data_IF_081237946685
#
_entry.id   IF_081237946685
#
_cell.length_a   1.000
_cell.length_b   1.000
_cell.length_c   1.000
_cell.angle_alpha   90.00
_cell.angle_beta   90.00
_cell.angle_gamma   90.00
#
_symmetry.space_group_name_H-M   'P 1'
#
loop_
_entity.id
_entity.type
_entity.pdbx_description
1 polymer ?
#
# COMPACT_ATOMS: atom_id res chain seq x y z
N UNK A 1 -6.07 -40.97 20.91
CA UNK A 1 -6.14 -42.39 19.73
C UNK A 1 -5.02 -41.93 18.53
N UNK A 2 -3.97 -42.87 18.63
CA UNK A 2 -3.25 -43.31 17.52
C UNK A 2 -3.33 -42.86 16.01
N UNK A 3 -3.77 -41.89 15.69
CA UNK A 3 -4.27 -41.56 13.96
C UNK A 3 -3.79 -42.52 12.63
N UNK A 4 -2.36 -42.63 12.93
CA UNK A 4 -1.98 -43.31 11.96
C UNK A 4 -1.76 -45.00 12.26
N UNK A 5 -2.34 -45.70 13.07
CA UNK A 5 -1.89 -47.35 13.50
C UNK A 5 -1.09 -47.57 13.60
N UNK A 6 -0.06 -46.88 13.98
CA UNK A 6 1.37 -47.56 14.30
C UNK A 6 1.52 -47.87 15.94
N UNK A 7 2.04 -49.44 16.38
CA UNK A 7 1.84 -49.55 17.98
C UNK A 7 3.46 -49.36 17.51
N UNK A 8 3.83 -48.04 18.07
CA UNK A 8 5.29 -47.33 18.33
C UNK A 8 5.78 -46.48 17.90
N UNK A 9 5.88 -45.27 17.84
CA UNK A 9 5.92 -44.21 17.46
C UNK A 9 7.57 -43.81 17.24
N UNK A 10 8.06 -43.92 15.92
CA UNK A 10 9.54 -43.54 16.20
C UNK A 10 9.45 -41.63 15.49
N UNK A 11 8.11 -40.95 15.17
CA UNK A 11 7.55 -39.69 14.76
C UNK A 11 6.81 -39.24 15.84
N UNK A 12 7.31 -37.81 16.46
CA UNK A 12 6.19 -37.26 17.09
C UNK A 12 5.18 -36.54 16.25
N UNK A 13 4.45 -36.25 16.66
CA UNK A 13 3.21 -35.86 16.36
C UNK A 13 3.66 -33.96 16.40
N UNK A 14 3.86 -32.93 15.73
CA UNK A 14 4.55 -31.99 15.85
C UNK A 14 2.88 -30.97 16.91
N UNK A 15 3.44 -30.65 17.50
CA UNK A 15 2.95 -29.62 18.84
C UNK A 15 1.95 -28.73 17.74
N UNK A 16 1.01 -28.38 17.76
CA UNK A 16 0.16 -27.22 16.88
C UNK A 16 0.37 -25.82 17.77
N UNK A 17 0.44 -24.49 16.95
CA UNK A 17 0.60 -23.44 17.63
C UNK A 17 -0.73 -23.15 17.81
N UNK A 18 -1.41 -22.36 19.22
CA UNK A 18 -2.55 -21.74 19.83
C UNK A 18 -2.58 -20.81 18.85
N UNK A 19 -2.01 -19.88 19.00
CA UNK A 19 -2.12 -18.33 18.76
C UNK A 19 -2.07 -18.06 16.85
N UNK A 20 -2.14 -17.45 16.37
CA UNK A 20 -2.05 -17.41 14.98
C UNK A 20 -1.20 -16.68 14.88
N UNK A 21 -0.58 -16.89 13.42
CA UNK A 21 0.55 -16.01 13.31
C UNK A 21 0.26 -15.28 11.96
N UNK A 22 0.68 -13.96 12.64
CA UNK A 22 0.52 -12.67 11.05
C UNK A 22 1.67 -12.90 10.56
N UNK A 23 1.00 -12.80 8.72
CA UNK A 23 1.61 -12.56 7.66
C UNK A 23 1.77 -10.96 7.07
N UNK A 24 2.62 -9.66 7.14
CA UNK A 24 2.44 -8.65 6.56
C UNK A 24 3.07 -8.69 5.10
N UNK A 25 1.84 -8.54 3.93
CA UNK A 25 2.17 -8.58 2.93
C UNK A 25 2.47 -7.08 1.67
N UNK A 26 3.45 -6.94 1.38
CA UNK A 26 3.30 -5.51 0.94
C UNK A 26 4.25 -5.60 -0.62
N UNK A 27 3.83 -4.72 -1.48
CA UNK A 27 4.85 -4.49 -2.56
C UNK A 27 6.28 -4.85 -2.42
N UNK A 28 7.17 -4.14 -1.37
CA UNK A 28 8.47 -4.16 -1.25
C UNK A 28 8.82 -3.04 -1.77
N UNK A 29 10.45 -2.82 -0.84
CA UNK A 29 10.94 -1.52 -1.63
C UNK A 29 12.46 -1.98 -1.75
N UNK A 30 13.06 -1.70 -2.60
CA UNK A 30 14.65 -1.79 -2.57
C UNK A 30 15.28 -0.03 -2.23
N UNK A 31 14.51 0.70 -1.74
CA UNK A 31 15.50 2.53 -1.32
C UNK A 31 15.51 2.48 -0.05
N UNK A 32 15.41 3.79 0.33
CA UNK A 32 15.45 4.47 1.98
C UNK A 32 13.77 4.19 2.25
N UNK A 33 13.02 3.92 1.05
CA UNK A 33 11.54 4.08 2.22
C UNK A 33 11.03 2.23 2.77
N UNK A 34 12.48 1.36 3.19
CA UNK A 34 12.74 0.54 4.28
C UNK A 34 11.62 0.91 5.46
N UNK A 35 12.20 2.04 5.85
CA UNK A 35 11.66 3.08 7.08
C UNK A 35 10.35 3.03 6.98
N UNK A 36 10.04 3.24 6.54
CA UNK A 36 8.19 3.04 6.34
C UNK A 36 7.70 1.72 7.03
N UNK A 37 8.22 0.67 6.57
CA UNK A 37 7.98 -1.11 7.10
C UNK A 37 8.42 -0.92 8.44
N UNK A 38 9.68 -0.52 9.20
CA UNK A 38 9.63 -0.37 9.92
C UNK A 38 9.30 0.03 11.48
N UNK A 39 8.30 1.21 10.79
CA UNK A 39 7.20 2.01 11.74
C UNK A 39 6.27 0.86 11.53
N UNK A 40 5.72 0.64 10.59
CA UNK A 40 4.40 -0.07 10.47
C UNK A 40 4.66 -1.56 11.67
N UNK A 41 6.04 -2.29 11.48
CA UNK A 41 6.52 -3.15 11.89
C UNK A 41 6.62 -3.00 13.47
N UNK A 42 6.91 -1.72 13.71
CA UNK A 42 6.93 -1.45 15.15
C UNK A 42 5.96 -0.93 16.00
N UNK A 43 4.94 -0.61 14.99
CA UNK A 43 3.58 -0.52 15.76
C UNK A 43 2.80 -1.99 15.67
N UNK A 44 2.99 -2.40 14.87
CA UNK A 44 2.47 -3.94 15.13
C UNK A 44 3.33 -5.11 15.71
N UNK A 45 4.40 -5.08 16.26
CA UNK A 45 5.06 -5.80 17.56
C UNK A 45 4.42 -5.54 18.92
N UNK A 46 4.35 -3.72 18.83
CA UNK A 46 3.64 -3.32 20.45
C UNK A 46 2.37 -3.58 20.66
N UNK A 47 1.56 -3.97 19.65
CA UNK A 47 -0.16 -4.42 19.84
C UNK A 47 -0.04 -5.83 19.67
N UNK A 48 0.46 -6.91 18.65
CA UNK A 48 0.75 -7.99 19.32
C UNK A 48 2.09 -8.92 20.02
N UNK A 49 2.38 -8.87 20.72
CA UNK A 49 3.80 -8.71 21.14
C UNK A 49 4.04 -10.49 21.01
N UNK A 50 3.26 -10.99 21.39
CA UNK A 50 3.34 -12.41 21.79
C UNK A 50 2.68 -13.21 20.05
N UNK A 51 2.81 -12.73 18.97
CA UNK A 51 2.41 -13.70 17.53
C UNK A 51 3.54 -13.56 17.12
N UNK A 52 3.61 -14.73 16.84
CA UNK A 52 4.92 -15.10 15.18
C UNK A 52 4.74 -13.78 14.12
N UNK A 53 5.61 -13.18 13.72
CA UNK A 53 5.32 -12.17 12.76
C UNK A 53 5.58 -12.75 11.34
N UNK A 54 5.82 -12.92 10.32
CA UNK A 54 6.33 -12.82 9.24
C UNK A 54 6.07 -11.82 8.21
N UNK A 55 6.96 -11.40 7.40
CA UNK A 55 6.94 -10.48 6.02
C UNK A 55 7.07 -11.39 4.59
N UNK A 56 6.07 -10.28 3.82
CA UNK A 56 6.34 -11.46 2.98
C UNK A 56 6.24 -10.32 1.25
N UNK A 57 6.84 -10.27 0.30
CA UNK A 57 6.99 -9.19 -0.38
C UNK A 57 6.09 -10.10 -2.24
N UNK A 58 5.21 -8.99 -2.84
CA UNK A 58 5.02 -9.85 -3.62
C UNK A 58 6.02 -9.10 -5.17
N UNK A 59 6.96 -8.29 -4.70
CA UNK A 59 7.51 -8.04 -5.86
C UNK A 59 8.59 -9.00 -6.25
N UNK A 60 8.61 -9.80 -7.26
CA UNK A 60 9.73 -10.69 -7.78
C UNK A 60 10.97 -10.01 -8.09
N UNK A 61 11.35 -8.66 -8.71
CA UNK A 61 12.05 -7.87 -8.68
C UNK A 61 12.71 -7.67 -7.35
N UNK A 62 11.84 -7.27 -6.41
CA UNK A 62 12.51 -6.47 -5.20
C UNK A 62 13.19 -7.76 -4.06
N UNK A 63 12.21 -8.56 -4.41
CA UNK A 63 12.94 -10.30 -3.38
C UNK A 63 13.98 -10.84 -3.93
N UNK A 64 14.36 -11.06 -5.58
CA UNK A 64 15.39 -11.35 -5.85
C UNK A 64 16.86 -9.97 -5.47
N UNK A 65 16.76 -9.01 -5.06
CA UNK A 65 17.57 -8.30 -4.43
C UNK A 65 17.70 -7.67 -3.39
N UNK A 66 16.90 -8.56 -2.53
CA UNK A 66 16.40 -8.32 -0.59
C UNK A 66 16.93 -9.64 -0.69
N UNK A 67 17.06 -10.85 -1.10
CA UNK A 67 16.24 -12.16 -0.21
C UNK A 67 14.76 -12.39 0.40
N UNK A 68 14.67 -11.43 0.50
CA UNK A 68 12.86 -11.73 1.21
C UNK A 68 11.95 -12.51 0.71
N UNK A 69 10.94 -13.41 1.73
CA UNK A 69 10.39 -14.28 0.91
C UNK A 69 8.94 -14.05 -0.04
N UNK A 70 8.60 -14.78 -0.46
CA UNK A 70 7.56 -14.37 -1.05
C UNK A 70 5.94 -14.85 -0.21
N UNK A 71 5.21 -14.52 -0.63
CA UNK A 71 4.10 -14.69 0.38
C UNK A 71 3.59 -16.51 0.63
N UNK A 72 3.62 -17.48 -0.74
CA UNK A 72 4.37 -18.98 -0.55
C UNK A 72 4.82 -19.36 0.09
N UNK A 73 6.10 -18.63 0.31
CA UNK A 73 7.21 -18.72 1.24
C UNK A 73 6.82 -18.57 2.58
N UNK A 74 6.17 -17.37 3.21
CA UNK A 74 6.04 -17.16 4.15
C UNK A 74 5.02 -18.36 4.90
N UNK A 75 3.81 -18.21 3.87
CA UNK A 75 2.74 -19.74 4.47
C UNK A 75 3.17 -20.63 4.59
N UNK A 76 4.40 -21.24 3.62
CA UNK A 76 5.32 -22.57 3.89
C UNK A 76 5.97 -22.84 5.02
N UNK A 77 6.71 -21.50 5.52
CA UNK A 77 7.30 -21.31 6.70
C UNK A 77 6.57 -21.38 7.81
N UNK A 78 5.21 -20.56 8.06
CA UNK A 78 4.36 -20.58 8.99
C UNK A 78 3.83 -22.33 8.69
N UNK A 79 3.24 -22.95 8.49
CA UNK A 79 3.08 -24.51 8.30
C UNK A 79 4.41 -25.17 8.76
N UNK A 80 5.10 -25.04 8.35
CA UNK A 80 6.61 -25.96 8.65
C UNK A 80 6.88 -25.47 10.55
N UNK A 81 6.77 -24.21 11.11
CA UNK A 81 6.57 -23.75 12.42
C UNK A 81 5.07 -24.26 13.11
N UNK A 82 4.39 -24.59 12.84
CA UNK A 82 3.30 -25.73 13.19
C UNK A 82 2.27 -24.37 13.33
N UNK A 83 2.15 -23.74 12.92
CA UNK A 83 1.01 -23.20 12.57
C UNK A 83 -0.35 -23.60 11.89
N UNK A 84 -1.32 -23.32 12.40
CA UNK A 84 -2.70 -23.92 11.88
C UNK A 84 -3.88 -22.87 10.95
N UNK A 85 -3.45 -21.66 12.24
CA UNK A 85 -3.98 -20.35 11.30
C UNK A 85 -3.01 -19.18 11.35
N UNK A 86 -3.12 -18.66 10.20
CA UNK A 86 -2.42 -17.08 9.89
C UNK A 86 -3.49 -16.22 9.75
N UNK A 87 -3.16 -15.07 10.11
CA UNK A 87 -3.34 -13.80 9.50
C UNK A 87 -2.60 -13.03 9.08
N UNK A 88 -3.64 -12.54 7.52
CA UNK A 88 -2.21 -12.18 6.32
C UNK A 88 -3.38 -10.70 6.44
N UNK A 89 -2.04 -9.58 6.29
CA UNK A 89 -2.52 -8.24 6.34
C UNK A 89 -1.56 -7.59 4.89
N UNK A 90 -2.63 -7.38 3.78
CA UNK A 90 -2.00 -6.76 3.15
C UNK A 90 -1.82 -4.94 3.20
N UNK A 91 -0.36 -4.42 2.63
CA UNK A 91 -0.52 -2.88 2.75
C UNK A 91 -0.76 -2.35 1.34
N UNK A 92 -1.34 -3.24 0.55
CA UNK A 92 -1.84 -2.84 -0.60
C UNK A 92 -2.86 -1.68 -0.60
N UNK A 93 -3.11 -0.88 -1.27
CA UNK A 93 -3.83 0.50 -0.61
C UNK A 93 -5.15 0.18 -1.88
N UNK A 94 -5.53 -0.72 -2.76
CA UNK A 94 -6.27 -0.68 -3.69
C UNK A 94 -6.57 -1.97 -3.91
N UNK A 95 -7.91 -2.87 -3.91
CA UNK A 95 -7.85 -4.14 -3.90
C UNK A 95 -8.19 -4.67 -5.41
N UNK A 96 -6.52 -4.50 -6.10
CA UNK A 96 -6.72 -4.82 -7.55
C UNK A 96 -6.12 -6.34 -7.96
N UNK A 97 -5.43 -6.67 -9.14
CA UNK A 97 -5.24 -7.72 -9.28
C UNK A 97 -4.10 -8.19 -8.07
N UNK A 98 -3.01 -7.48 -7.27
CA UNK A 98 -2.05 -8.09 -6.86
C UNK A 98 -3.09 -8.65 -5.51
N UNK A 99 -3.83 -7.93 -5.03
CA UNK A 99 -4.67 -8.23 -3.59
C UNK A 99 -5.99 -9.80 -4.11
N UNK A 100 -6.01 -9.42 -5.06
CA UNK A 100 -6.49 -11.27 -5.98
C UNK A 100 -5.75 -12.29 -5.70
N UNK A 101 -4.39 -12.14 -6.03
CA UNK A 101 -3.29 -12.88 -6.09
C UNK A 101 -2.99 -13.17 -4.77
N UNK A 102 -2.60 -12.54 -3.43
CA UNK A 102 -2.69 -12.90 -2.29
C UNK A 102 -3.63 -14.03 -1.52
N UNK A 103 -4.83 -13.57 -2.08
CA UNK A 103 -6.13 -14.04 -2.49
C UNK A 103 -5.96 -15.50 -2.36
N UNK A 104 -5.58 -15.87 -3.73
CA UNK A 104 -5.37 -17.21 -4.46
C UNK A 104 -4.90 -17.93 -3.88
N UNK A 105 -3.41 -16.81 -3.57
CA UNK A 105 -1.72 -18.05 -2.89
C UNK A 105 -2.45 -18.50 -1.73
N UNK A 106 -2.86 -17.86 -0.87
CA UNK A 106 -3.78 -18.48 0.40
C UNK A 106 -4.39 -20.35 -0.33
N UNK A 107 -4.97 -19.91 -0.99
CA UNK A 107 -5.78 -21.28 -0.99
C UNK A 107 -5.02 -22.63 -1.34
N UNK A 108 -3.71 -22.50 -1.57
CA UNK A 108 -2.28 -23.64 -1.87
C UNK A 108 -2.56 -24.53 -1.03
N UNK A 109 -2.58 -23.50 0.39
CA UNK A 109 -1.98 -24.21 1.77
C UNK A 109 -3.16 -24.34 2.47
N UNK A 110 -4.40 -25.77 1.89
CA UNK A 110 -5.00 -26.18 2.82
C UNK A 110 -4.80 -26.98 4.54
N UNK A 111 -3.61 -26.77 4.35
CA UNK A 111 -2.95 -26.84 6.02
C UNK A 111 -2.97 -25.85 6.80
N UNK A 112 -3.32 -24.59 6.44
CA UNK A 112 -3.55 -23.48 7.02
C UNK A 112 -4.69 -23.24 6.60
N UNK A 113 -5.18 -22.44 7.93
CA UNK A 113 -6.57 -21.62 7.43
C UNK A 113 -6.45 -19.56 7.57
N UNK A 114 -6.52 -19.36 6.50
CA UNK A 114 -6.16 -18.05 6.26
C UNK A 114 -7.13 -17.10 6.60
N UNK A 115 -6.86 -15.96 7.23
CA UNK A 115 -8.10 -15.19 8.00
C UNK A 115 -7.33 -13.41 7.21
N UNK A 116 -7.44 -12.83 5.72
CA UNK A 116 -7.24 -11.83 5.20
C UNK A 116 -7.64 -10.89 5.71
N UNK A 117 -6.71 -9.63 6.34
CA UNK A 117 -7.62 -8.18 5.80
C UNK A 117 -7.37 -7.33 4.94
N UNK A 118 -8.23 -6.41 5.19
CA UNK A 118 -8.81 -5.53 3.70
C UNK A 118 -7.90 -4.45 3.04
N UNK A 119 -7.29 -4.22 2.34
CA UNK A 119 -6.57 -2.88 1.70
C UNK A 119 -7.10 -1.92 2.43
N UNK A 120 -6.35 -0.84 1.83
CA UNK A 120 -6.11 0.47 2.61
C UNK A 120 -7.63 0.77 2.07
N UNK A 121 -7.85 1.06 1.32
CA UNK A 121 -8.89 1.66 0.40
C UNK A 121 -10.36 0.68 -0.77
N UNK A 122 -10.50 -0.33 0.41
CA UNK A 122 -11.50 -1.39 0.20
C UNK A 122 -12.75 -1.26 0.53
N UNK A 123 -12.80 -0.10 1.12
CA UNK A 123 -14.58 0.21 1.09
C UNK A 123 -14.49 2.10 0.98
N UNK A 124 -15.85 2.31 0.34
CA UNK A 124 -16.22 3.86 0.29
C UNK A 124 -15.80 4.64 1.85
N UNK A 125 -16.43 3.99 2.78
CA UNK A 125 -15.52 4.75 4.02
C UNK A 125 -14.65 4.80 4.76
N UNK A 126 -13.66 3.99 4.25
CA UNK A 126 -12.21 3.77 4.07
C UNK A 126 -11.26 5.28 3.52
N UNK A 127 -11.86 5.08 2.22
CA UNK A 127 -11.65 6.22 1.47
C UNK A 127 -11.73 7.61 1.73
N UNK A 128 -12.81 7.53 2.76
CA UNK A 128 -13.28 9.09 3.36
C UNK A 128 -12.27 9.17 4.62
N UNK A 129 -11.81 7.79 5.62
CA UNK A 129 -10.67 8.23 6.45
C UNK A 129 -9.53 8.48 6.21
N UNK A 130 -9.11 7.91 4.89
CA UNK A 130 -8.08 8.30 4.02
C UNK A 130 -7.90 9.58 3.47
N UNK A 131 -8.97 9.87 2.79
CA UNK A 131 -9.04 11.57 2.18
C UNK A 131 -9.04 12.71 3.77
N UNK A 132 -9.43 12.60 4.71
CA UNK A 132 -9.32 13.16 5.99
C UNK A 132 -7.64 13.48 6.84
N UNK A 133 -7.18 12.60 6.76
CA UNK A 133 -6.30 12.18 6.47
C UNK A 133 -5.23 13.33 5.62
N UNK A 134 -5.56 12.90 4.22
CA UNK A 134 -4.31 13.87 3.34
C UNK A 134 -4.91 15.11 3.16
N UNK A 135 -6.03 15.62 3.43
CA UNK A 135 -6.94 17.09 3.59
C UNK A 135 -5.94 17.63 4.76
N UNK A 136 -5.31 17.73 5.61
CA UNK A 136 -4.06 18.20 6.08
C UNK A 136 -3.15 18.87 5.29
N UNK A 137 -3.06 17.92 4.56
CA UNK A 137 -1.47 18.24 3.72
C UNK A 137 -1.94 18.54 2.47
N UNK A 138 -3.06 19.43 2.06
CA UNK A 138 -3.52 20.29 0.78
C UNK A 138 -3.40 21.48 0.99
N UNK A 139 -2.98 21.99 -0.11
CA UNK A 139 -2.59 23.39 -0.56
C UNK A 139 -4.12 23.71 -0.25
N UNK A 140 -4.59 25.20 0.33
CA UNK A 140 -5.71 25.79 -0.05
C UNK A 140 -5.76 26.83 -1.36
N UNK A 141 -7.61 26.51 -1.74
CA UNK A 141 -7.75 26.93 -2.94
C UNK A 141 -6.85 28.43 -3.43
N UNK A 142 -6.50 29.41 -2.67
CA UNK A 142 -5.93 30.68 -2.61
C UNK A 142 -4.15 30.62 -3.06
N UNK A 143 -3.74 29.58 -2.84
CA UNK A 143 -2.58 28.78 -3.17
C UNK A 143 -1.75 27.92 -4.08
N UNK A 144 -2.54 27.54 -3.92
CA UNK A 144 -1.85 26.30 -4.82
C UNK A 144 -2.86 24.93 -5.32
N UNK A 145 -2.75 24.17 -6.44
CA UNK A 145 -3.01 22.91 -7.05
C UNK A 145 -2.26 21.69 -6.21
N UNK A 146 -3.53 20.95 -6.04
CA UNK A 146 -2.81 19.52 -5.12
C UNK A 146 -3.15 18.13 -6.07
N UNK A 147 -2.21 17.52 -6.76
CA UNK A 147 -2.21 16.61 -7.44
C UNK A 147 -1.52 15.15 -6.95
N UNK A 148 -2.84 14.48 -6.29
CA UNK A 148 -2.65 13.16 -5.80
C UNK A 148 -2.32 11.48 -6.84
N UNK A 149 -1.08 11.68 -6.85
CA UNK A 149 -0.52 11.08 -7.67
C UNK A 149 -0.22 9.26 -7.49
N UNK A 150 -1.15 8.57 -7.87
CA UNK A 150 -1.73 7.28 -7.86
C UNK A 150 -0.76 5.79 -8.58
N UNK A 151 -0.49 5.04 -8.13
CA UNK A 151 0.69 3.93 -9.01
C UNK A 151 -0.71 3.65 -10.50
N UNK A 152 -1.60 3.67 -10.89
CA UNK A 152 -2.54 2.76 -11.52
C UNK A 152 -2.16 1.43 -11.72
N UNK A 153 -2.47 1.11 -12.87
CA UNK A 153 -2.44 -0.20 -13.27
C UNK A 153 -2.44 -0.02 -15.41
N UNK A 154 -1.78 -0.91 -15.76
CA UNK A 154 -1.95 -0.63 -17.44
C UNK A 154 -2.93 -2.15 -17.98
N UNK A 155 -3.07 -2.49 -16.87
CA UNK A 155 -4.65 -3.71 -17.21
C UNK A 155 -6.17 -2.88 -16.77
N UNK A 156 -6.89 -2.75 -18.35
CA UNK A 156 -7.86 -2.49 -18.04
C UNK A 156 -9.18 -3.42 -17.27
N UNK A 157 -8.38 -4.33 -17.27
CA UNK A 157 -9.60 -5.39 -16.60
C UNK A 157 -8.89 -5.31 -14.65
N UNK A 158 -8.63 -4.79 -14.29
CA UNK A 158 -8.04 -4.71 -12.70
C UNK A 158 -9.13 -3.92 -12.26
N UNK A 159 -9.64 -4.96 -11.02
CA UNK A 159 -10.71 -4.40 -10.28
C UNK A 159 -10.08 -3.03 -9.59
N UNK A 160 -9.00 -2.48 -9.42
CA UNK A 160 -8.74 -1.40 -8.53
C UNK A 160 -8.92 -0.16 -9.77
N UNK A 161 -9.41 -0.03 -11.42
CA UNK A 161 -9.32 0.69 -11.96
C UNK A 161 -11.50 1.51 -11.51
N UNK A 162 -12.34 0.48 -10.96
CA UNK A 162 -13.36 1.15 -10.40
C UNK A 162 -12.86 2.03 -8.94
N UNK A 163 -12.06 1.34 -8.55
CA UNK A 163 -11.65 2.43 -7.29
C UNK A 163 -10.72 4.15 -7.31
N UNK A 164 -9.83 3.86 -8.59
CA UNK A 164 -9.67 5.00 -9.10
C UNK A 164 -10.08 5.97 -9.65
N UNK A 165 -11.35 5.38 -10.60
CA UNK A 165 -12.24 6.21 -11.20
C UNK A 165 -13.40 6.84 -10.30
N UNK A 166 -13.77 6.06 -9.19
CA UNK A 166 -14.18 6.54 -8.17
C UNK A 166 -13.70 7.44 -7.50
N UNK A 167 -12.53 7.15 -6.94
CA UNK A 167 -11.81 8.60 -6.16
C UNK A 167 -11.28 9.85 -6.73
N UNK A 168 -11.37 9.58 -8.70
CA UNK A 168 -11.05 10.29 -9.42
C UNK A 168 -12.73 11.75 -9.11
N UNK A 169 -13.55 10.77 -9.00
CA UNK A 169 -15.35 11.32 -9.70
C UNK A 169 -15.23 12.26 -8.00
N UNK A 170 -14.90 11.68 -6.78
CA UNK A 170 -15.06 11.81 -5.56
C UNK A 170 -14.11 13.28 -5.53
N UNK A 171 -12.98 13.23 -5.63
CA UNK A 171 -11.79 14.26 -5.69
C UNK A 171 -12.69 15.91 -6.25
N UNK A 172 -13.22 15.44 -7.28
CA UNK A 172 -13.41 16.54 -8.47
C UNK A 172 -15.03 16.91 -8.17
N UNK A 173 -15.68 15.93 -7.34
CA UNK A 173 -17.16 16.89 -6.58
C UNK A 173 -16.53 17.80 -5.50
N UNK A 174 -15.79 16.94 -4.58
CA UNK A 174 -15.16 17.43 -3.45
C UNK A 174 -14.34 18.74 -3.03
N UNK A 175 -13.32 18.61 -3.91
CA UNK A 175 -12.31 19.74 -3.84
C UNK A 175 -12.06 20.50 -5.42
N UNK A 176 -12.15 22.05 -5.02
CA UNK A 176 -11.93 22.94 -6.52
C UNK A 176 -10.29 22.95 -7.06
N UNK A 177 -9.59 22.49 -5.98
CA UNK A 177 -8.03 22.81 -6.37
C UNK A 177 -7.43 21.34 -5.79
N UNK A 178 -7.96 20.10 -6.25
CA UNK A 178 -7.03 18.77 -6.13
C UNK A 178 -7.75 17.98 -7.00
N UNK A 179 -6.97 17.81 -7.64
CA UNK A 179 -7.00 16.72 -9.12
C UNK A 179 -6.17 15.07 -8.63
N UNK A 180 -6.27 14.49 -9.75
CA UNK A 180 -5.74 12.85 -9.15
C UNK A 180 -5.29 12.58 -10.83
N UNK A 181 -3.71 11.93 -10.48
CA UNK A 181 -3.63 11.04 -11.99
C UNK A 181 -2.65 9.73 -11.30
N UNK A 182 -2.86 9.01 -12.36
CA UNK A 182 -1.99 7.74 -12.44
C UNK A 182 -0.66 7.39 -12.93
N UNK A 183 0.31 6.91 -12.16
CA UNK A 183 1.64 6.93 -13.28
C UNK A 183 1.53 5.92 -14.84
N UNK A 184 0.31 4.87 -14.11
CA UNK A 184 0.19 3.73 -15.56
C UNK A 184 -1.36 3.47 -15.71
N UNK A 185 -2.14 3.78 -16.60
CA UNK A 185 -3.57 3.17 -16.70
C UNK A 185 -4.48 5.14 -16.40
N UNK A 186 -5.21 4.42 -15.88
CA UNK A 186 -6.55 5.90 -15.64
C UNK A 186 -6.61 5.77 -14.24
N UNK A 187 -6.88 7.24 -13.85
CA UNK A 187 -7.09 8.27 -14.19
C UNK A 187 -5.22 9.03 -15.28
N UNK A 188 -5.29 8.89 -16.32
CA UNK A 188 -4.16 9.30 -17.23
C UNK A 188 -3.64 10.63 -17.02
N UNK A 189 -1.70 10.99 -16.84
CA UNK A 189 -1.57 11.87 -16.32
C UNK A 189 -1.75 12.72 -17.29
N UNK A 190 -1.52 12.15 -18.99
CA UNK A 190 -1.65 13.33 -20.04
C UNK A 190 -2.64 13.99 -20.21
N UNK A 191 -3.68 13.18 -19.76
CA UNK A 191 -5.31 13.33 -19.89
C UNK A 191 -5.13 14.65 -18.96
N UNK A 192 -4.69 14.41 -18.11
CA UNK A 192 -5.08 16.09 -16.89
C UNK A 192 -4.23 16.81 -17.17
N UNK A 193 -2.77 16.76 -17.43
CA UNK A 193 -2.32 17.72 -18.18
C UNK A 193 -2.80 18.60 -19.09
N UNK A 194 -3.15 17.89 -20.20
CA UNK A 194 -4.05 18.65 -21.40
C UNK A 194 -5.38 19.58 -20.75
N UNK A 195 -6.16 19.09 -19.78
CA UNK A 195 -6.97 19.67 -18.87
C UNK A 195 -6.43 20.96 -18.04
N UNK A 196 -5.50 20.70 -17.39
CA UNK A 196 -4.88 21.76 -16.69
C UNK A 196 -4.26 22.89 -17.83
N UNK A 197 -3.99 22.39 -19.19
CA UNK A 197 -3.80 23.77 -20.25
C UNK A 197 -4.55 23.98 -20.56
N UNK A 198 -5.63 23.26 -20.94
CA UNK A 198 -6.92 24.03 -21.59
C UNK A 198 -8.02 24.64 -20.75
N UNK A 199 -7.63 25.02 -19.26
CA UNK A 199 -8.36 25.24 -18.07
C UNK A 199 -7.11 26.69 -17.61
N UNK A 200 -6.31 26.51 -18.27
CA UNK A 200 -5.23 27.72 -17.63
C UNK A 200 -4.96 27.78 -16.27
N UNK A 201 -4.51 26.29 -15.95
CA UNK A 201 -4.63 26.58 -14.34
C UNK A 201 -3.32 26.72 -14.13
N UNK A 202 -1.94 26.39 -14.39
CA UNK A 202 -1.00 27.59 -14.20
C UNK A 202 -1.27 29.23 -13.89
N UNK A 203 -2.10 29.79 -14.97
CA UNK A 203 -2.33 31.19 -15.07
C UNK A 203 -2.91 31.77 -13.34
N UNK A 204 -3.82 30.23 -12.60
CA UNK A 204 -4.81 30.59 -11.56
C UNK A 204 -4.18 29.88 -10.39
N UNK A 205 -3.10 29.10 -10.43
CA UNK A 205 -2.22 28.27 -9.38
C UNK A 205 -1.10 28.73 -8.99
N UNK A 206 -0.23 29.36 -8.35
CA UNK A 206 1.31 29.58 -8.07
C UNK A 206 2.22 28.54 -7.89
N UNK A 207 1.31 27.20 -7.16
CA UNK A 207 2.20 26.41 -6.69
C UNK A 207 1.29 25.18 -7.00
N UNK A 208 2.03 24.13 -7.77
CA UNK A 208 1.35 22.69 -7.63
C UNK A 208 2.07 21.49 -6.87
N UNK A 209 1.34 20.87 -5.56
CA UNK A 209 1.74 19.83 -4.65
C UNK A 209 1.19 18.73 -5.16
N UNK A 210 2.67 17.85 -5.82
CA UNK A 210 2.46 16.14 -5.70
C UNK A 210 2.29 15.49 -4.61
N UNK A 211 1.30 15.20 -4.09
CA UNK A 211 1.21 13.85 -2.74
C UNK A 211 1.20 12.55 -3.63
N UNK A 212 1.73 11.82 -3.00
CA UNK A 212 1.67 10.87 -3.18
C UNK A 212 1.44 9.24 -2.62
N UNK A 213 -0.33 8.93 -3.28
CA UNK A 213 -0.74 8.17 -3.16
C UNK A 213 -0.40 6.93 -3.32
N UNK A 214 1.02 6.88 -2.57
CA UNK A 214 1.80 5.46 -2.53
C UNK A 214 2.03 5.09 -0.69
N UNK A 215 2.37 3.42 -0.78
CA UNK A 215 2.60 2.91 0.30
C UNK A 215 3.84 3.68 0.45
N UNK A 216 4.98 3.11 -0.32
CA UNK A 216 5.75 3.62 -0.32
C UNK A 216 6.37 4.70 -1.44
N UNK A 217 6.61 5.56 -1.30
CA UNK A 217 6.85 6.73 -2.02
C UNK A 217 8.94 7.12 -2.06
N UNK A 218 9.47 5.73 -2.89
CA UNK A 218 10.59 4.96 -3.17
C UNK A 218 10.94 5.79 -4.73
N UNK A 219 11.38 4.95 -5.40
CA UNK A 219 11.71 5.17 -6.77
C UNK A 219 10.28 5.93 -8.14
N UNK A 220 9.89 5.47 -7.57
CA UNK A 220 8.52 6.03 -8.42
C UNK A 220 8.71 7.47 -7.91
N UNK A 221 8.77 7.76 -6.97
CA UNK A 221 8.62 9.62 -6.61
C UNK A 221 9.54 9.84 -7.00
N UNK A 222 10.99 9.63 -6.87
CA UNK A 222 11.99 10.04 -7.13
C UNK A 222 12.64 9.93 -8.74
N UNK A 223 11.88 9.20 -9.34
CA UNK A 223 11.93 9.08 -11.01
C UNK A 223 11.37 10.17 -11.67
N UNK A 224 9.64 9.00 -11.48
CA UNK A 224 8.29 9.34 -12.30
C UNK A 224 7.53 10.91 -11.68
N UNK A 225 7.63 11.09 -10.67
CA UNK A 225 7.11 12.68 -10.10
C UNK A 225 8.36 13.51 -10.21
N UNK A 226 9.39 13.30 -9.38
CA UNK A 226 10.20 14.80 -9.46
C UNK A 226 11.82 14.47 -9.95
N UNK A 227 11.76 13.30 -11.14
CA UNK A 227 12.75 13.12 -11.78
C UNK A 227 13.71 14.57 -12.54
N UNK A 228 14.65 14.32 -12.92
CA UNK A 228 15.27 15.40 -13.92
C UNK A 228 14.93 15.83 -15.49
N UNK A 229 14.51 14.20 -15.13
CA UNK A 229 13.98 13.78 -17.38
C UNK A 229 13.02 14.66 -17.37
N UNK A 230 12.96 14.51 -18.83
CA UNK A 230 11.89 15.08 -19.60
C UNK A 230 10.39 14.61 -19.54
N UNK A 231 10.53 13.46 -19.02
CA UNK A 231 9.00 12.50 -18.97
C UNK A 231 8.73 12.35 -17.66
N UNK A 232 9.34 12.99 -16.58
CA UNK A 232 8.81 12.99 -15.04
C UNK A 232 7.71 14.45 -14.83
N UNK A 233 6.79 14.20 -14.35
CA UNK A 233 5.59 14.64 -14.06
C UNK A 233 5.91 16.17 -13.33
N UNK A 234 6.72 16.41 -13.02
CA UNK A 234 7.99 17.95 -12.37
C UNK A 234 8.03 18.42 -13.65
N UNK A 235 8.44 17.51 -14.70
CA UNK A 235 9.26 18.61 -16.12
C UNK A 235 8.26 19.21 -16.33
N UNK A 236 7.00 18.07 -17.10
CA UNK A 236 5.82 18.35 -17.71
C UNK A 236 5.07 19.06 -17.42
N UNK A 237 4.92 19.36 -15.82
CA UNK A 237 4.53 20.17 -15.38
C UNK A 237 5.11 21.79 -15.38
N UNK A 238 5.99 21.56 -15.36
CA UNK A 238 6.69 23.15 -15.17
C UNK A 238 7.17 23.67 -16.92
N UNK A 239 7.07 22.94 -17.66
CA UNK A 239 7.10 23.01 -19.26
C UNK A 239 5.30 23.46 -19.43
N UNK A 240 4.29 23.18 -18.78
CA UNK A 240 3.06 24.08 -18.81
C UNK A 240 2.75 25.36 -17.77
N UNK A 241 3.99 26.11 -17.51
CA UNK A 241 3.83 26.92 -16.82
C UNK A 241 3.93 27.09 -15.33
N UNK A 242 3.60 25.73 -14.41
CA UNK A 242 3.60 26.16 -13.01
C UNK A 242 4.98 26.17 -12.72
N UNK A 243 5.33 27.46 -12.14
CA UNK A 243 7.02 27.86 -11.42
C UNK A 243 7.22 26.79 -10.66
N UNK A 244 6.34 26.90 -9.43
CA UNK A 244 6.68 25.63 -7.88
C UNK A 244 6.17 24.37 -8.21
N UNK A 245 6.67 23.39 -8.77
CA UNK A 245 6.35 21.83 -8.41
C UNK A 245 7.42 20.82 -7.04
N UNK A 246 6.13 20.81 -6.41
CA UNK A 246 6.99 20.22 -5.26
C UNK A 246 6.15 19.36 -5.14
N UNK A 247 6.41 17.72 -4.64
CA UNK A 247 6.56 16.78 -4.02
C UNK A 247 6.18 16.70 -2.54
N UNK A 248 5.13 16.44 -2.05
CA UNK A 248 5.21 16.33 -0.31
C UNK A 248 6.45 15.15 0.63
N UNK A 249 6.67 16.12 1.35
CA UNK A 249 7.80 15.34 1.67
C UNK A 249 8.22 15.06 3.72
N UNK A 250 8.57 14.60 4.24
CA UNK A 250 9.08 14.26 5.42
C UNK A 250 10.40 14.27 6.00
N UNK A 251 10.61 14.27 7.14
CA UNK A 251 11.98 13.84 7.80
C UNK A 251 12.08 12.81 8.98
N UNK A 252 12.85 11.47 8.36
CA UNK A 252 12.86 10.36 9.34
C UNK A 252 14.25 9.97 9.26
N UNK A 253 14.77 10.38 11.06
CA UNK A 253 16.04 10.13 11.39
C UNK A 253 16.89 10.97 10.59
N UNK A 254 16.54 12.21 10.42
CA UNK A 254 17.83 13.14 9.80
C UNK A 254 18.00 13.05 7.99
N UNK A 255 17.08 12.10 7.61
CA UNK A 255 17.04 12.16 6.01
C UNK A 255 15.94 12.52 5.84
N UNK A 256 15.94 13.25 4.52
CA UNK A 256 14.58 13.96 3.60
C UNK A 256 13.62 12.75 2.83
N UNK A 257 12.44 12.92 3.02
CA UNK A 257 12.08 11.31 1.71
C UNK A 257 10.18 11.79 1.40
N UNK A 258 10.73 11.49 0.44
CA UNK A 258 8.57 11.77 -0.67
C UNK A 258 7.99 11.16 0.55
N UNK A 259 6.66 12.00 1.01
CA UNK A 259 5.66 11.79 2.28
C UNK A 259 4.89 10.67 1.77
N UNK A 260 4.94 9.33 1.67
CA UNK A 260 4.23 8.35 1.16
C UNK A 260 3.48 8.42 2.23
N UNK A 261 2.24 7.13 1.94
CA UNK A 261 0.85 6.56 2.90
C UNK A 261 1.55 6.03 4.60
N UNK A 262 2.58 5.63 4.13
CA UNK A 262 3.34 5.11 5.22
C UNK A 262 3.82 5.72 5.93
N UNK A 263 4.19 6.79 5.65
CA UNK A 263 4.65 7.62 6.88
C UNK A 263 3.38 8.53 8.39
N UNK A 264 1.86 7.85 7.40
CA UNK A 264 1.09 8.57 8.04
C UNK A 264 0.80 7.95 9.73
N UNK A 265 0.89 8.45 11.05
CA UNK A 265 0.65 7.24 12.37
C UNK A 265 -1.03 6.64 12.05
N UNK A 266 -1.87 7.77 11.37
CA UNK A 266 -3.16 7.50 11.17
C UNK A 266 -3.10 6.27 9.92
N UNK A 267 -2.50 6.12 8.78
CA UNK A 267 -2.93 4.89 7.86
C UNK A 267 -2.20 3.74 8.69
N UNK A 268 -1.27 3.91 9.17
CA UNK A 268 -0.73 2.65 10.26
C UNK A 268 -1.95 1.77 11.04
N UNK A 269 -2.32 2.99 11.68
CA UNK A 269 -4.03 2.86 12.78
C UNK A 269 -4.96 2.08 11.83
N UNK A 270 -5.15 2.33 10.92
CA UNK A 270 -6.05 1.95 9.81
C UNK A 270 -5.95 0.54 9.38
N UNK A 271 -4.59 0.38 8.95
CA UNK A 271 -4.24 -1.13 8.49
C UNK A 271 -4.37 -1.91 10.20
N UNK A 272 -3.34 -1.73 10.83
CA UNK A 272 -3.87 -2.34 12.25
C UNK A 272 -5.40 -2.65 13.02
N UNK A 273 -6.67 -1.79 12.67
CA UNK A 273 -7.86 -1.72 12.79
C UNK A 273 -8.47 -3.15 11.78
N UNK A 274 -8.18 -2.99 10.41
CA UNK A 274 -7.92 -3.99 9.44
C UNK A 274 -7.91 -5.22 9.55
N UNK A 275 -6.12 -5.69 10.52
CA UNK A 275 -5.92 -6.26 11.00
C UNK A 275 -6.29 -7.00 12.19
N UNK A 276 -7.13 -6.22 13.17
CA UNK A 276 -7.47 -6.75 14.13
C UNK A 276 -8.47 -7.36 14.36
N UNK A 277 -9.35 -6.79 12.84
CA UNK A 277 -10.72 -7.77 12.78
C UNK A 277 -10.61 -8.83 11.76
N UNK A 278 -9.41 -9.36 11.32
CA UNK A 278 -8.84 -10.23 10.49
C UNK A 278 -8.53 -11.30 11.93
N UNK A 279 -7.84 -10.91 12.89
CA UNK A 279 -7.33 -11.47 13.91
C UNK A 279 -8.67 -11.99 15.01
N UNK A 280 -9.91 -11.31 15.36
CA UNK A 280 -11.18 -11.66 15.92
C UNK A 280 -11.49 -12.60 15.47
N UNK A 281 -11.19 -12.74 13.57
CA UNK A 281 -12.41 -14.42 13.00
C UNK A 281 -11.23 -15.44 13.21
N UNK A 282 -9.58 -14.56 13.49
CA UNK A 282 -9.00 -16.10 13.28
C UNK A 282 -8.99 -16.73 14.92
N UNK A 283 -9.44 -16.23 16.01
CA UNK A 283 -9.44 -16.33 17.66
C UNK A 283 -10.97 -17.03 17.41
N UNK A 284 -11.87 -16.81 16.96
CA UNK A 284 -13.12 -17.48 16.95
C UNK A 284 -13.00 -18.58 16.39
N UNK A 285 -12.57 -19.03 14.75
CA UNK A 285 -12.38 -20.33 14.15
C UNK A 285 -11.51 -20.83 13.79
#
# INVERSE_FOLDING_TARGET
MNRHGYIGRKVHTPELKEKPAIIIVSFGTSSRSEAVLDLFTTALEQRWPEHRIFHAFTSAVIRRKSGNPSLHEALAHAEAENFRRVVIQPLQIFPGTEYQQIVETCEFFPGLRSFLGETLMHRWNYIEEVLKVLEQEFLPPSVGLNLLALHGTPLAADPANIVYLGLERLIHRRYSNVCTASLEGTPDFTGLRNELVRDNAAGKFNELRIIPLLYFAGQHAEDDLMGEGETSWKSQLTAIGFDDVTCLSTTLAGSDYHKGLGYYPEIIEFFLQRLARAMGLAERY
#
